data_IF_164766677699
#
_entry.id   IF_164766677699
#
_cell.length_a   1.000
_cell.length_b   1.000
_cell.length_c   1.000
_cell.angle_alpha   90.00
_cell.angle_beta   90.00
_cell.angle_gamma   90.00
#
_symmetry.space_group_name_H-M   'P 1'
#
loop_
_entity.id
_entity.type
_entity.pdbx_description
1 polymer ?
#
# COMPACT_ATOMS: atom_id res chain seq x y z
N UNK A 1 2.44 -6.77 14.46
CA UNK A 1 1.11 -6.92 14.96
C UNK A 1 1.27 -7.96 15.78
N UNK A 2 1.18 -7.98 17.19
CA UNK A 2 0.37 -9.08 17.51
C UNK A 2 -1.13 -9.57 17.37
N UNK A 3 -1.37 -10.85 17.75
CA UNK A 3 -2.60 -11.45 17.45
C UNK A 3 -3.53 -11.13 18.94
N UNK A 4 -5.02 -11.31 18.64
CA UNK A 4 -5.81 -11.26 19.90
C UNK A 4 -6.38 -12.40 19.55
N UNK A 5 -6.88 -12.96 20.81
CA UNK A 5 -7.90 -14.04 21.44
C UNK A 5 -9.37 -13.26 21.92
N UNK A 6 -10.19 -13.93 21.76
CA UNK A 6 -11.27 -13.57 22.36
C UNK A 6 -11.38 -14.18 24.11
N UNK A 7 -11.38 -13.31 24.83
CA UNK A 7 -11.44 -13.92 26.54
C UNK A 7 -10.66 -15.04 27.00
N UNK A 8 -9.12 -14.92 26.15
CA UNK A 8 -8.20 -16.16 26.58
C UNK A 8 -7.68 -15.84 28.22
N UNK A 9 -7.51 -16.07 29.22
CA UNK A 9 -6.62 -16.49 30.31
C UNK A 9 -6.65 -17.55 30.60
N UNK A 10 -5.71 -18.23 31.08
CA UNK A 10 -4.98 -19.65 31.18
C UNK A 10 -3.91 -19.35 32.70
N UNK A 11 -4.00 -20.19 33.30
CA UNK A 11 -3.16 -20.57 34.91
C UNK A 11 -2.04 -21.45 33.65
N UNK A 12 -0.57 -21.11 33.88
CA UNK A 12 0.23 -22.41 33.73
C UNK A 12 0.85 -22.70 34.51
N UNK A 13 1.67 -23.99 34.19
CA UNK A 13 1.76 -25.54 35.15
C UNK A 13 2.66 -25.29 36.01
N UNK A 14 3.45 -23.73 36.27
CA UNK A 14 4.44 -23.46 36.93
C UNK A 14 4.92 -21.61 37.30
N UNK A 15 4.82 -21.29 37.96
CA UNK A 15 5.61 -19.77 38.70
C UNK A 15 7.45 -20.24 37.51
N UNK A 16 7.86 -18.73 38.68
CA UNK A 16 9.34 -18.72 38.56
C UNK A 16 9.82 -17.85 36.95
N UNK A 17 10.94 -18.55 36.20
CA UNK A 17 11.40 -17.52 35.05
C UNK A 17 10.80 -18.63 33.57
N UNK A 18 10.37 -19.83 33.91
CA UNK A 18 9.94 -20.69 32.32
C UNK A 18 9.49 -20.03 31.49
N UNK A 19 8.60 -20.50 30.47
CA UNK A 19 7.84 -19.79 29.63
C UNK A 19 6.26 -20.30 30.26
N UNK A 20 5.07 -19.98 29.76
CA UNK A 20 3.95 -20.04 29.94
C UNK A 20 3.08 -21.57 29.24
N UNK A 21 3.68 -22.26 30.13
CA UNK A 21 2.93 -23.79 29.48
C UNK A 21 1.40 -23.90 30.10
N UNK A 22 0.85 -23.90 29.04
CA UNK A 22 -1.03 -23.86 29.36
C UNK A 22 -1.00 -25.12 30.04
N UNK A 23 -2.20 -24.47 31.91
CA UNK A 23 -2.37 -26.26 32.42
C UNK A 23 -3.94 -25.86 32.16
N UNK A 24 -4.66 -24.95 32.63
CA UNK A 24 -6.00 -25.01 33.02
C UNK A 24 -6.45 -23.24 32.07
N UNK A 25 -7.44 -23.12 31.53
CA UNK A 25 -8.84 -22.14 31.46
C UNK A 25 -8.88 -21.78 32.77
N UNK A 26 -8.90 -20.30 33.60
CA UNK A 26 -8.92 -19.38 34.34
C UNK A 26 -10.64 -19.83 34.38
N UNK A 27 -11.57 -19.62 35.55
CA UNK A 27 -12.89 -19.72 35.53
C UNK A 27 -13.16 -17.95 34.78
N UNK A 28 -14.42 -19.00 33.77
CA UNK A 28 -15.30 -17.63 33.12
C UNK A 28 -14.29 -17.09 31.87
N UNK A 29 -13.06 -17.92 31.43
CA UNK A 29 -12.55 -17.49 30.54
C UNK A 29 -12.13 -18.79 29.45
N UNK A 30 -11.88 -18.37 28.27
CA UNK A 30 -11.73 -19.54 27.05
C UNK A 30 -9.56 -20.01 27.45
N UNK A 31 -9.98 -21.28 27.27
CA UNK A 31 -8.70 -21.89 26.94
C UNK A 31 -7.63 -20.90 25.74
N UNK A 32 -6.29 -20.96 25.16
CA UNK A 32 -6.02 -20.62 23.97
C UNK A 32 -6.68 -21.65 22.97
N UNK A 33 -6.92 -22.94 23.18
CA UNK A 33 -7.26 -23.72 21.88
C UNK A 33 -8.52 -23.38 21.28
N UNK A 34 -9.28 -23.09 22.64
CA UNK A 34 -11.10 -22.35 22.23
C UNK A 34 -10.72 -21.19 21.93
N UNK A 35 -10.13 -20.26 22.04
CA UNK A 35 -9.81 -18.90 21.58
C UNK A 35 -9.04 -18.95 20.10
N UNK A 36 -8.98 -20.27 19.84
CA UNK A 36 -8.72 -20.44 18.51
C UNK A 36 -6.98 -19.62 17.79
N UNK A 37 -6.14 -20.02 19.25
CA UNK A 37 -5.00 -19.68 19.26
C UNK A 37 -4.30 -20.00 18.05
N UNK A 38 -3.24 -19.50 16.60
CA UNK A 38 -2.08 -19.97 15.66
C UNK A 38 -1.24 -20.35 16.22
N UNK A 39 -0.74 -21.51 15.87
CA UNK A 39 0.60 -21.70 16.11
C UNK A 39 1.62 -20.76 15.37
N UNK A 40 2.83 -20.31 16.07
CA UNK A 40 3.78 -19.47 15.26
C UNK A 40 3.56 -18.38 15.43
N UNK A 41 1.97 -17.70 15.89
CA UNK A 41 1.63 -16.59 15.76
C UNK A 41 2.11 -15.56 17.06
N UNK A 42 2.44 -14.34 16.95
CA UNK A 42 2.85 -13.55 18.24
C UNK A 42 1.56 -13.20 19.00
N UNK A 43 1.02 -13.02 20.24
CA UNK A 43 0.66 -12.21 21.10
C UNK A 43 1.25 -12.01 22.51
N UNK A 44 0.67 -10.83 22.39
CA UNK A 44 1.04 -9.75 23.81
C UNK A 44 -0.07 -10.75 25.17
N UNK A 45 0.78 -11.10 25.96
CA UNK A 45 0.13 -11.11 27.41
C UNK A 45 0.19 -10.33 28.92
N UNK A 46 -0.42 -10.39 29.11
CA UNK A 46 -0.70 -9.74 30.69
C UNK A 46 -0.42 -11.09 31.88
N UNK A 47 0.66 -11.45 32.72
CA UNK A 47 0.73 -12.55 33.77
C UNK A 47 0.79 -11.99 34.92
N UNK A 48 -0.27 -11.80 36.10
CA UNK A 48 -0.09 -11.62 37.21
C UNK A 48 -0.47 -12.73 38.27
N UNK A 49 0.50 -11.96 39.05
CA UNK A 49 -0.04 -12.75 40.87
C UNK A 49 -1.66 -13.13 41.10
N UNK A 50 -1.96 -13.95 41.80
CA UNK A 50 -3.26 -13.54 42.79
C UNK A 50 -3.16 -12.22 43.66
N UNK A 51 -2.01 -12.43 44.30
CA UNK A 51 -1.79 -10.94 45.00
C UNK A 51 -1.75 -9.20 44.52
N UNK A 52 -1.35 -9.68 43.15
CA UNK A 52 -1.21 -8.45 42.20
C UNK A 52 0.23 -7.89 42.55
N UNK A 53 0.93 -8.26 43.60
CA UNK A 53 2.09 -8.32 43.81
C UNK A 53 3.59 -8.36 42.64
N UNK A 54 3.36 -9.44 41.91
CA UNK A 54 3.83 -9.75 40.75
C UNK A 54 3.16 -9.52 39.84
N UNK A 55 3.68 -8.75 38.30
CA UNK A 55 3.20 -8.84 37.13
C UNK A 55 4.42 -8.47 35.91
N UNK A 56 3.74 -9.25 34.87
CA UNK A 56 5.08 -8.82 33.49
C UNK A 56 3.51 -8.75 32.28
N UNK A 57 3.99 -7.97 31.51
CA UNK A 57 3.45 -8.10 30.03
C UNK A 57 4.86 -8.16 29.53
N UNK A 58 4.19 -8.68 28.08
CA UNK A 58 5.49 -9.19 27.33
C UNK A 58 4.37 -9.83 25.83
N UNK A 59 5.64 -10.05 24.90
CA UNK A 59 5.22 -10.73 23.94
C UNK A 59 5.64 -12.24 23.45
N UNK A 60 4.79 -13.08 22.86
CA UNK A 60 5.90 -14.12 22.10
C UNK A 60 4.67 -14.89 21.21
N UNK A 61 5.71 -15.85 20.79
CA UNK A 61 4.89 -17.07 19.51
C UNK A 61 4.31 -18.32 20.58
N UNK A 62 2.83 -18.21 20.47
CA UNK A 62 2.42 -19.28 21.10
C UNK A 62 2.59 -20.90 20.11
N UNK A 63 3.32 -21.59 20.63
CA UNK A 63 3.08 -23.33 19.90
C UNK A 63 2.25 -24.37 20.67
N UNK A 64 1.44 -24.03 19.56
CA UNK A 64 -0.24 -25.30 19.51
C UNK A 64 0.68 -26.80 19.83
N UNK A 65 1.64 -27.22 19.65
CA UNK A 65 1.98 -28.63 19.95
C UNK A 65 2.48 -28.92 20.94
N UNK A 66 2.96 -28.08 21.63
CA UNK A 66 3.11 -28.12 23.40
C UNK A 66 2.22 -27.15 24.56
N UNK A 67 1.79 -26.54 23.65
CA UNK A 67 0.59 -25.72 24.81
C UNK A 67 1.85 -24.37 25.22
N UNK A 68 2.97 -24.06 24.70
CA UNK A 68 3.74 -23.23 25.35
C UNK A 68 3.80 -21.40 24.43
N UNK A 69 3.00 -20.70 25.65
CA UNK A 69 3.63 -19.24 25.07
C UNK A 69 4.33 -18.51 25.45
N UNK A 70 5.64 -18.54 24.76
CA UNK A 70 7.13 -18.13 25.17
C UNK A 70 6.75 -16.86 25.52
N UNK A 71 8.17 -16.53 26.57
CA UNK A 71 8.19 -15.27 26.95
C UNK A 71 9.71 -14.57 26.30
N UNK A 72 9.39 -14.24 25.05
CA UNK A 72 10.75 -13.83 23.62
C UNK A 72 10.91 -12.89 24.50
N UNK A 73 9.91 -11.86 24.68
CA UNK A 73 10.00 -10.09 24.51
C UNK A 73 9.86 -9.54 25.94
N UNK A 74 9.93 -9.33 27.06
CA UNK A 74 9.44 -8.88 28.55
C UNK A 74 9.35 -6.81 27.95
N UNK A 75 8.04 -6.92 27.90
CA UNK A 75 7.84 -5.53 27.74
C UNK A 75 8.48 -4.46 28.97
N UNK A 76 7.54 -4.92 30.11
CA UNK A 76 7.62 -4.44 31.27
C UNK A 76 6.72 -5.04 32.44
N UNK A 77 7.35 -4.83 33.56
CA UNK A 77 7.17 -6.06 34.70
C UNK A 77 7.02 -5.30 36.17
N UNK A 78 6.55 -5.81 37.07
CA UNK A 78 6.58 -5.21 38.20
C UNK A 78 7.82 -4.92 39.73
N UNK A 79 9.23 -5.46 38.47
CA UNK A 79 10.52 -4.71 39.38
C UNK A 79 10.89 -3.45 38.42
N UNK A 80 10.24 -3.22 37.73
CA UNK A 80 10.51 -1.69 36.11
C UNK A 80 11.92 -2.13 35.37
N UNK A 81 12.17 -3.30 35.36
CA UNK A 81 12.78 -4.56 34.39
C UNK A 81 12.63 -4.52 32.95
N UNK A 82 13.25 -5.07 32.41
CA UNK A 82 12.46 -5.72 30.80
C UNK A 82 13.18 -7.29 30.60
N UNK A 83 13.76 -8.24 32.27
CA UNK A 83 13.70 -9.43 32.40
C UNK A 83 12.80 -10.16 32.75
N UNK A 84 12.99 -11.64 32.81
CA UNK A 84 11.56 -12.38 32.96
C UNK A 84 11.56 -12.32 34.36
N UNK A 85 10.39 -11.90 35.15
CA UNK A 85 10.12 -11.99 36.29
C UNK A 85 10.09 -13.21 36.67
N UNK A 86 10.96 -13.58 37.92
CA UNK A 86 10.34 -14.75 38.96
C UNK A 86 9.30 -15.02 39.83
N UNK A 87 8.42 -15.10 38.93
CA UNK A 87 6.57 -15.67 39.90
C UNK A 87 7.10 -17.18 41.14
N UNK A 88 6.33 -16.38 42.63
CA UNK A 88 6.69 -17.84 43.38
C UNK A 88 5.37 -18.16 43.34
N UNK A 89 4.70 -18.27 42.72
CA UNK A 89 3.26 -19.17 42.28
C UNK A 89 2.76 -19.45 41.03
N UNK A 90 2.12 -19.82 40.43
CA UNK A 90 1.85 -20.38 39.26
C UNK A 90 0.83 -18.93 38.55
N UNK A 91 1.25 -17.75 37.96
CA UNK A 91 0.25 -16.38 37.58
C UNK A 91 -0.93 -17.24 36.80
N UNK A 92 -2.20 -16.15 36.39
CA UNK A 92 -2.69 -15.69 35.87
C UNK A 92 -2.42 -14.99 34.07
N UNK A 93 -2.11 -15.62 32.98
CA UNK A 93 -1.59 -15.22 32.05
C UNK A 93 -2.93 -15.18 31.30
N UNK A 94 -3.16 -13.46 30.40
CA UNK A 94 -4.35 -13.30 30.13
C UNK A 94 -3.86 -12.76 28.50
N UNK A 95 -4.25 -13.26 27.41
CA UNK A 95 -3.60 -12.36 26.03
C UNK A 95 -4.65 -10.81 26.10
N UNK A 96 -3.75 -9.88 26.01
CA UNK A 96 -4.05 -8.69 25.86
C UNK A 96 -3.68 -7.96 24.72
N UNK A 97 -4.74 -6.80 24.04
CA UNK A 97 -4.25 -5.61 23.95
C UNK A 97 -3.39 -4.78 24.48
N UNK A 98 -2.05 -4.21 23.90
CA UNK A 98 -1.55 -2.75 24.42
C UNK A 98 -2.26 -1.60 23.20
N UNK A 99 -1.93 -0.59 24.28
CA UNK A 99 -1.98 1.10 23.36
C UNK A 99 -1.83 1.06 21.78
N UNK A 100 -0.54 0.21 21.43
CA UNK A 100 0.31 0.55 20.38
C UNK A 100 -0.48 -1.17 19.14
N UNK A 101 -1.06 -1.54 20.10
CA UNK A 101 -1.92 -2.59 18.75
C UNK A 101 -3.54 -1.74 18.70
N UNK A 102 -3.95 -0.48 19.00
CA UNK A 102 -4.90 0.00 18.90
C UNK A 102 -5.10 1.40 18.12
N UNK A 103 -5.66 0.88 17.13
CA UNK A 103 -6.08 2.40 16.27
C UNK A 103 -5.94 4.06 17.43
N UNK A 104 -5.33 4.83 17.76
CA UNK A 104 -5.63 6.09 17.50
C UNK A 104 -5.69 6.81 16.25
N UNK A 105 -6.72 8.13 16.81
CA UNK A 105 -7.24 8.98 15.59
C UNK A 105 -6.39 10.29 16.18
N UNK A 106 -6.16 10.46 17.60
CA UNK A 106 -4.94 11.46 18.26
C UNK A 106 -3.96 11.57 18.44
N UNK A 107 -3.11 9.99 18.05
CA UNK A 107 -1.76 9.60 17.77
C UNK A 107 -1.70 9.35 16.46
N UNK A 108 -0.12 9.47 16.46
CA UNK A 108 0.77 8.91 14.90
C UNK A 108 0.47 7.52 15.12
N UNK A 109 -0.37 6.20 14.70
CA UNK A 109 -0.07 4.88 14.60
C UNK A 109 1.48 4.25 13.64
N UNK A 110 1.96 3.47 14.85
CA UNK A 110 3.60 2.93 13.91
C UNK A 110 3.22 1.89 12.51
N UNK A 111 2.06 2.23 11.64
CA UNK A 111 1.70 1.59 10.53
C UNK A 111 3.15 1.75 9.47
N UNK A 112 3.22 0.08 8.83
CA UNK A 112 4.01 0.42 7.83
C UNK A 112 3.37 1.02 6.38
N UNK A 113 4.30 1.36 5.38
CA UNK A 113 3.35 2.71 3.95
C UNK A 113 2.18 1.04 3.76
N UNK A 114 2.43 -0.19 3.33
CA UNK A 114 1.50 -1.09 3.06
C UNK A 114 0.04 -1.40 4.12
N UNK A 115 0.33 -1.22 5.26
CA UNK A 115 -0.55 -0.71 6.59
C UNK A 115 -1.59 0.04 5.76
N UNK A 116 -0.78 1.34 6.16
CA UNK A 116 -1.70 2.73 5.63
C UNK A 116 -2.19 2.60 4.53
N UNK A 117 -1.59 2.36 3.88
CA UNK A 117 -2.61 1.93 1.89
C UNK A 117 -3.40 0.99 2.19
N UNK A 118 -3.56 -0.29 3.18
CA UNK A 118 -4.88 -0.87 3.44
C UNK A 118 -5.41 -0.46 3.84
N UNK A 119 -5.12 0.28 4.99
CA UNK A 119 -6.44 1.53 6.22
C UNK A 119 -7.07 2.30 5.33
N UNK A 120 -6.58 3.12 4.42
CA UNK A 120 -6.81 3.90 3.30
C UNK A 120 -8.27 3.36 2.60
N UNK A 121 -8.16 2.03 2.17
CA UNK A 121 -9.12 1.17 0.86
C UNK A 121 -9.69 1.21 2.16
N UNK A 122 -9.34 0.49 3.30
CA UNK A 122 -10.76 -0.34 4.19
C UNK A 122 -11.71 0.91 4.57
N UNK A 123 -11.49 2.35 4.82
CA UNK A 123 -12.23 3.73 4.99
C UNK A 123 -12.67 4.11 4.41
N UNK A 124 -12.30 3.73 2.74
CA UNK A 124 -13.03 4.67 1.41
C UNK A 124 -11.95 5.74 1.48
N UNK A 125 -10.90 6.13 1.79
CA UNK A 125 -10.45 7.64 1.27
C UNK A 125 -8.76 7.46 0.67
N UNK A 126 -8.47 6.15 0.14
CA UNK A 126 -7.31 5.90 -0.61
C UNK A 126 -7.63 6.72 -1.60
N UNK A 127 -6.18 7.57 -1.90
CA UNK A 127 -5.50 7.80 -3.15
C UNK A 127 -5.26 7.70 -4.02
N UNK A 128 -5.70 7.23 -5.12
CA UNK A 128 -6.22 5.83 -6.27
C UNK A 128 -5.76 7.54 -7.71
N UNK A 129 -4.60 7.74 -7.33
CA UNK A 129 -3.87 8.35 -8.39
C UNK A 129 -2.78 8.18 -9.13
N UNK A 130 -2.23 8.56 -10.17
CA UNK A 130 -0.76 9.28 -10.19
C UNK A 130 -1.02 10.46 -11.70
N UNK A 131 0.52 11.46 -11.44
CA UNK A 131 0.42 11.93 -12.16
C UNK A 131 2.12 12.00 -12.51
N UNK A 132 2.32 12.33 -13.89
CA UNK A 132 3.75 12.58 -14.33
C UNK A 132 3.75 13.19 -15.48
N UNK A 133 5.10 13.39 -16.26
CA UNK A 133 5.23 14.65 -16.98
C UNK A 133 6.60 14.24 -17.80
N UNK A 134 6.76 14.76 -19.08
CA UNK A 134 7.76 14.05 -20.07
C UNK A 134 8.87 15.56 -19.95
N UNK A 135 10.14 15.11 -19.51
CA UNK A 135 11.55 15.94 -18.61
C UNK A 135 11.79 16.68 -19.90
N UNK A 136 12.41 16.25 -20.49
CA UNK A 136 12.63 16.73 -21.85
C UNK A 136 11.98 16.27 -23.57
N UNK A 137 12.64 17.28 -24.11
CA UNK A 137 11.64 17.06 -25.25
C UNK A 137 12.31 15.50 -26.08
N UNK A 138 11.21 14.94 -26.82
CA UNK A 138 11.37 13.36 -27.15
C UNK A 138 11.63 13.50 -28.40
N UNK A 139 12.07 12.39 -29.33
CA UNK A 139 12.16 12.98 -30.64
C UNK A 139 10.86 11.89 -31.49
N UNK A 140 10.40 12.22 -32.63
CA UNK A 140 9.38 11.83 -33.31
C UNK A 140 9.84 11.19 -34.93
N UNK A 141 9.55 10.20 -35.13
CA UNK A 141 9.99 9.78 -36.32
C UNK A 141 8.89 9.23 -37.51
N UNK A 142 7.57 8.91 -37.14
CA UNK A 142 6.57 8.46 -37.88
C UNK A 142 5.67 7.36 -37.14
N UNK A 143 4.74 7.53 -37.69
CA UNK A 143 3.40 6.32 -37.03
C UNK A 143 3.36 6.91 -35.41
N UNK A 144 2.33 5.80 -34.60
CA UNK A 144 1.87 5.88 -32.97
C UNK A 144 3.43 5.71 -32.56
N UNK A 145 3.62 6.61 -31.25
CA UNK A 145 5.13 6.42 -30.69
C UNK A 145 4.50 6.89 -29.40
N UNK A 146 5.20 5.52 -28.61
CA UNK A 146 4.60 5.82 -27.19
C UNK A 146 5.50 7.30 -26.34
N UNK A 147 4.61 7.86 -25.30
CA UNK A 147 5.20 8.94 -24.77
C UNK A 147 6.05 8.42 -23.59
N UNK A 148 7.25 8.79 -23.35
CA UNK A 148 7.90 8.69 -22.22
C UNK A 148 7.53 9.53 -20.97
N UNK A 149 6.46 9.67 -20.28
CA UNK A 149 6.75 9.99 -19.12
C UNK A 149 7.62 9.78 -17.62
N UNK A 150 8.30 10.58 -17.89
CA UNK A 150 9.97 9.77 -16.85
C UNK A 150 10.15 10.79 -15.63
N UNK A 151 8.68 11.88 -15.64
CA UNK A 151 9.41 12.47 -14.51
C UNK A 151 8.04 12.23 -13.80
N UNK A 152 8.32 11.06 -12.48
CA UNK A 152 6.65 11.35 -11.97
C UNK A 152 6.60 12.81 -10.81
N UNK A 153 5.60 13.15 -10.92
CA UNK A 153 4.87 14.09 -9.97
C UNK A 153 4.35 13.78 -8.97
N UNK A 154 3.23 12.12 -8.64
CA UNK A 154 2.63 11.97 -7.77
C UNK A 154 1.96 10.56 -7.89
N UNK A 155 2.98 9.57 -7.05
CA UNK A 155 2.11 8.52 -6.99
C UNK A 155 2.29 7.58 -5.45
N UNK A 156 1.17 7.87 -4.74
CA UNK A 156 1.17 7.50 -3.65
C UNK A 156 0.74 5.51 -3.60
N UNK A 157 0.53 5.10 -4.77
CA UNK A 157 0.02 4.05 -4.59
C UNK A 157 1.56 2.93 -5.40
N UNK A 158 2.11 3.78 -6.27
CA UNK A 158 3.68 3.23 -7.16
C UNK A 158 3.19 2.39 -8.40
N UNK A 159 1.92 2.77 -8.69
CA UNK A 159 1.35 1.95 -9.81
C UNK A 159 1.85 2.97 -11.42
N UNK A 160 2.67 3.82 -11.22
CA UNK A 160 3.17 4.14 -12.98
C UNK A 160 4.86 3.88 -12.78
N UNK A 161 4.89 3.37 -13.94
CA UNK A 161 6.51 2.70 -14.02
C UNK A 161 7.02 3.64 -14.97
N UNK A 162 7.45 4.84 -13.92
CA UNK A 162 8.45 5.91 -15.68
C UNK A 162 9.89 6.19 -15.67
N UNK A 163 10.28 4.48 -15.30
CA UNK A 163 11.84 4.05 -16.05
C UNK A 163 12.01 3.44 -16.88
N UNK A 164 10.92 2.21 -17.21
CA UNK A 164 11.27 1.26 -17.52
C UNK A 164 10.62 1.24 -18.89
N UNK A 165 8.94 1.63 -19.03
CA UNK A 165 8.38 1.08 -19.42
C UNK A 165 7.00 1.87 -19.59
N UNK A 166 6.90 3.07 -19.23
CA UNK A 166 5.88 3.85 -19.04
C UNK A 166 4.57 4.03 -19.43
N UNK A 167 3.95 3.02 -18.33
CA UNK A 167 3.03 1.95 -17.98
C UNK A 167 2.18 2.43 -16.84
N UNK A 168 0.98 3.08 -17.18
CA UNK A 168 0.38 3.09 -15.22
C UNK A 168 -0.77 1.75 -15.16
N UNK A 169 -0.45 0.65 -14.07
CA UNK A 169 -0.82 -0.88 -13.87
C UNK A 169 -1.47 -0.87 -12.54
N UNK A 170 -2.46 -0.28 -12.36
CA UNK A 170 -3.44 -0.55 -10.72
C UNK A 170 -3.44 -1.84 -10.48
N UNK A 171 -3.24 -1.74 -8.85
CA UNK A 171 -3.65 -2.99 -7.98
C UNK A 171 -4.74 -3.02 -7.71
N UNK A 172 -5.81 -2.30 -8.07
CA UNK A 172 -7.20 -2.57 -7.66
C UNK A 172 -7.75 -2.43 -8.96
N UNK A 173 -8.95 -3.17 -9.11
CA UNK A 173 -9.95 -3.46 -10.22
C UNK A 173 -10.79 -2.13 -9.92
N UNK A 174 -11.19 -1.85 -11.31
CA UNK A 174 -12.12 -0.02 -11.15
C UNK A 174 -12.13 0.22 -12.36
N UNK A 175 -12.77 1.55 -12.19
CA UNK A 175 -12.98 2.22 -13.80
C UNK A 175 -11.82 3.47 -13.26
N UNK A 176 -11.25 4.00 -13.86
CA UNK A 176 -9.97 4.98 -14.09
C UNK A 176 -10.48 6.03 -14.84
N UNK A 177 -10.37 7.60 -14.39
CA UNK A 177 -10.60 8.19 -15.52
C UNK A 177 -8.89 8.72 -15.43
N UNK A 178 -8.43 8.47 -17.12
CA UNK A 178 -7.36 8.38 -17.50
C UNK A 178 -7.58 10.04 -18.45
N UNK A 179 -6.02 10.67 -18.21
CA UNK A 179 -6.08 12.09 -18.99
C UNK A 179 -4.67 12.38 -19.33
N UNK A 180 -4.72 13.00 -20.45
CA UNK A 180 -3.45 12.94 -21.13
C UNK A 180 -2.98 14.25 -21.79
N UNK A 181 -2.16 14.94 -21.90
CA UNK A 181 -1.96 15.91 -23.21
C UNK A 181 -0.86 15.56 -23.58
N UNK A 182 -0.42 16.11 -24.64
CA UNK A 182 0.67 16.01 -25.60
C UNK A 182 0.66 17.70 -26.43
N UNK A 183 2.17 17.90 -26.45
CA UNK A 183 2.56 19.16 -27.12
C UNK A 183 3.17 18.42 -28.23
N UNK A 184 2.93 18.64 -29.60
CA UNK A 184 4.23 17.87 -30.43
C UNK A 184 4.39 19.43 -31.59
N UNK A 185 5.49 19.86 -32.28
CA UNK A 185 6.04 20.52 -32.75
C UNK A 185 6.62 19.95 -34.37
N UNK A 186 6.89 20.37 -35.28
CA UNK A 186 7.34 19.81 -36.36
C UNK A 186 8.28 21.11 -36.89
N UNK A 187 8.79 21.89 -36.71
CA UNK A 187 9.59 23.10 -36.52
C UNK A 187 9.41 23.89 -37.70
N UNK A 188 8.52 23.64 -38.92
CA UNK A 188 7.99 24.50 -39.89
C UNK A 188 6.44 24.56 -39.46
N UNK A 189 5.55 23.44 -40.16
CA UNK A 189 4.57 23.21 -39.80
C UNK A 189 3.48 22.05 -39.41
N UNK A 190 3.42 22.02 -38.70
CA UNK A 190 2.61 20.56 -37.87
C UNK A 190 0.78 20.86 -38.42
N UNK A 191 0.32 19.66 -38.93
CA UNK A 191 -1.24 19.82 -39.27
C UNK A 191 -1.85 18.96 -38.05
N UNK A 192 -1.45 17.96 -37.87
CA UNK A 192 -1.96 17.23 -37.53
C UNK A 192 -1.49 16.48 -35.75
N UNK A 193 -1.72 15.94 -34.74
CA UNK A 193 -1.89 15.70 -33.48
C UNK A 193 -3.09 14.38 -33.46
N UNK A 194 -2.82 13.29 -33.04
CA UNK A 194 -3.35 12.16 -32.85
C UNK A 194 -2.79 11.75 -31.18
N UNK A 195 -3.83 11.26 -30.13
CA UNK A 195 -3.20 11.30 -28.88
C UNK A 195 -4.67 10.04 -28.69
N UNK A 196 -3.59 8.61 -28.57
CA UNK A 196 -4.38 7.47 -28.14
C UNK A 196 -4.01 7.37 -26.52
N UNK A 197 -5.09 7.02 -26.21
CA UNK A 197 -5.25 5.95 -24.68
C UNK A 197 -5.21 4.75 -24.91
N UNK A 198 -4.13 4.01 -24.59
CA UNK A 198 -4.03 2.79 -24.92
C UNK A 198 -3.74 1.73 -24.18
N UNK A 199 -4.86 0.72 -24.00
CA UNK A 199 -5.20 -0.48 -23.09
C UNK A 199 -4.40 -1.85 -23.51
N UNK A 200 -3.99 -2.15 -22.50
CA UNK A 200 -2.76 -3.30 -22.88
C UNK A 200 -2.44 -3.44 -24.87
N UNK A 201 -1.58 -1.91 -25.01
CA UNK A 201 -1.10 -1.98 -26.05
C UNK A 201 -2.04 -1.62 -27.03
N UNK A 202 -3.42 -1.88 -26.83
CA UNK A 202 -3.98 -1.69 -28.07
C UNK A 202 -5.18 -0.10 -27.75
N UNK A 203 -5.43 0.29 -29.06
CA UNK A 203 -5.94 1.87 -28.80
C UNK A 203 -7.03 1.53 -28.51
N UNK A 204 -7.72 2.34 -27.29
CA UNK A 204 -9.23 2.08 -26.92
C UNK A 204 -9.90 3.41 -27.14
N UNK A 205 -8.89 4.40 -27.01
CA UNK A 205 -9.90 5.83 -27.40
C UNK A 205 -8.76 6.87 -28.15
N UNK A 206 -8.98 7.41 -29.18
CA UNK A 206 -8.21 8.49 -30.20
C UNK A 206 -9.15 10.11 -29.70
N UNK A 207 -7.92 10.90 -29.77
CA UNK A 207 -8.24 12.19 -29.93
C UNK A 207 -7.30 12.88 -31.16
N UNK A 208 -8.01 13.47 -31.91
CA UNK A 208 -7.64 13.98 -33.45
C UNK A 208 -7.30 15.40 -33.17
N UNK A 209 -6.28 16.20 -33.42
CA UNK A 209 -6.46 17.59 -33.19
C UNK A 209 -6.04 18.14 -34.48
N UNK A 210 -6.71 18.81 -35.80
CA UNK A 210 -5.91 19.46 -36.64
C UNK A 210 -5.57 20.61 -35.87
N UNK A 211 -4.09 21.12 -36.27
CA UNK A 211 -2.97 22.00 -36.04
C UNK A 211 -3.02 23.13 -37.08
N UNK A 212 -2.34 24.14 -37.12
CA UNK A 212 -2.00 25.31 -38.18
C UNK A 212 -1.05 26.21 -37.31
N UNK A 213 0.05 26.05 -37.91
CA UNK A 213 1.24 26.81 -37.39
C UNK A 213 2.33 25.05 -36.99
N UNK A 214 3.51 25.64 -36.22
CA UNK A 214 4.88 25.39 -36.07
C UNK A 214 4.76 24.24 -34.84
N UNK A 215 3.43 24.10 -34.05
CA UNK A 215 3.89 23.68 -32.63
C UNK A 215 2.19 23.38 -32.29
N UNK A 216 1.27 22.62 -31.09
CA UNK A 216 0.35 22.24 -31.07
C UNK A 216 0.24 21.63 -29.79
N UNK A 217 -0.86 21.30 -29.57
CA UNK A 217 -1.34 20.36 -28.31
C UNK A 217 -2.49 19.81 -28.62
N UNK A 218 -2.90 18.84 -28.29
CA UNK A 218 -4.14 17.62 -28.21
C UNK A 218 -3.95 17.06 -26.56
N UNK A 219 -5.20 16.47 -26.36
CA UNK A 219 -6.23 16.19 -25.13
C UNK A 219 -6.72 15.27 -25.08
N UNK A 220 -6.45 14.14 -23.97
CA UNK A 220 -7.24 12.89 -24.51
C UNK A 220 -7.92 12.76 -22.95
N UNK A 221 -9.20 12.40 -22.93
CA UNK A 221 -10.01 12.16 -21.64
C UNK A 221 -11.03 10.75 -21.54
N UNK A 222 -10.46 9.77 -21.20
CA UNK A 222 -11.71 8.81 -20.96
C UNK A 222 -11.68 8.00 -19.32
N UNK A 223 -13.06 6.95 -19.15
CA UNK A 223 -13.22 6.49 -18.01
C UNK A 223 -12.50 4.88 -18.85
N UNK A 224 -11.62 4.49 -17.99
CA UNK A 224 -10.94 3.25 -18.47
C UNK A 224 -11.50 2.00 -17.93
N UNK A 225 -11.79 0.84 -17.88
CA UNK A 225 -11.77 -0.19 -16.94
C UNK A 225 -10.94 -1.05 -16.80
N UNK A 226 -10.41 -1.68 -15.50
CA UNK A 226 -8.99 -2.20 -15.29
C UNK A 226 -9.40 -2.83 -14.38
N UNK A 227 -8.62 -4.47 -14.60
CA UNK A 227 -8.57 -5.10 -13.63
C UNK A 227 -7.78 -5.60 -12.83
N UNK A 228 -7.16 -4.41 -12.05
CA UNK A 228 -6.42 -4.24 -10.96
C UNK A 228 -5.17 -5.64 -10.80
N UNK A 229 -4.78 -6.06 -11.83
CA UNK A 229 -3.73 -7.25 -11.65
C UNK A 229 -2.88 -6.82 -13.18
N UNK A 230 -3.29 -7.23 -14.59
CA UNK A 230 -2.48 -7.53 -15.79
C UNK A 230 -2.65 -6.21 -16.52
N UNK A 231 -3.83 -5.55 -16.34
CA UNK A 231 -4.64 -4.70 -17.09
C UNK A 231 -3.35 -3.08 -17.37
N UNK A 232 -2.57 -2.73 -17.95
CA UNK A 232 -1.87 -1.60 -17.96
C UNK A 232 -2.43 -0.80 -19.12
N UNK A 233 -2.60 0.91 -18.73
CA UNK A 233 -2.72 2.14 -19.94
C UNK A 233 -1.18 2.68 -20.28
N UNK A 234 -1.09 2.93 -21.53
CA UNK A 234 0.09 3.38 -21.97
C UNK A 234 -0.60 5.08 -22.51
N UNK A 235 0.33 6.10 -23.43
CA UNK A 235 -0.27 7.02 -24.13
C UNK A 235 0.87 6.79 -25.63
N UNK A 236 0.07 6.67 -26.54
CA UNK A 236 1.01 6.98 -27.73
C UNK A 236 0.55 8.12 -28.06
N UNK A 237 1.16 8.63 -29.20
CA UNK A 237 0.81 9.88 -29.95
C UNK A 237 1.48 9.89 -31.50
N UNK A 238 0.73 10.35 -32.24
CA UNK A 238 1.23 10.52 -33.52
C UNK A 238 1.39 11.87 -33.99
N UNK A 239 2.20 12.54 -34.55
CA UNK A 239 2.30 13.72 -35.34
C UNK A 239 2.66 13.58 -36.49
N UNK A 240 1.95 14.45 -37.49
CA UNK A 240 1.66 14.75 -39.07
C UNK A 240 1.76 16.22 -39.07
N UNK A 241 3.27 16.72 -39.83
CA UNK A 241 3.48 17.74 -40.35
C UNK A 241 4.93 17.73 -41.06
N UNK A 242 5.54 18.97 -41.78
CA UNK A 242 6.33 18.68 -42.33
C UNK A 242 7.61 19.34 -41.22
N UNK A 243 8.68 18.76 -41.53
CA UNK A 243 10.00 19.38 -40.60
C UNK A 243 10.36 18.57 -39.78
N UNK A 244 11.07 18.59 -38.66
CA UNK A 244 11.52 17.96 -37.53
C UNK A 244 10.56 17.78 -36.72
N UNK A 245 9.92 16.25 -36.49
CA UNK A 245 8.72 16.45 -35.47
C UNK A 245 9.50 16.27 -33.95
N UNK A 246 8.70 16.57 -32.86
CA UNK A 246 9.05 16.47 -31.86
C UNK A 246 8.53 16.40 -30.58
N UNK A 247 8.04 15.67 -29.61
CA UNK A 247 7.49 15.83 -28.19
C UNK A 247 7.75 16.55 -27.48
N UNK A 248 7.27 18.26 -27.08
CA UNK A 248 7.80 18.61 -26.34
C UNK A 248 7.60 18.28 -24.93
N UNK A 249 8.41 18.13 -24.16
CA UNK A 249 8.60 18.10 -22.86
C UNK A 249 9.31 19.23 -21.91
N UNK A 250 10.06 19.23 -20.81
CA UNK A 250 10.07 20.13 -19.95
C UNK A 250 9.90 19.94 -18.63
N UNK A 251 10.31 21.35 -17.57
CA UNK A 251 9.85 21.60 -16.67
C UNK A 251 8.44 22.42 -16.39
N UNK A 252 7.73 22.82 -15.27
CA UNK A 252 6.99 23.23 -14.96
C UNK A 252 6.80 24.59 -16.27
N UNK A 253 5.66 25.25 -16.55
CA UNK A 253 4.31 24.68 -16.89
C UNK A 253 4.63 23.68 -17.55
N UNK A 254 3.51 22.24 -17.39
CA UNK A 254 4.02 21.15 -17.88
C UNK A 254 2.77 20.96 -19.09
N UNK A 255 3.46 20.74 -20.82
CA UNK A 255 3.21 20.82 -21.43
C UNK A 255 2.28 19.16 -22.15
N UNK A 256 3.38 18.51 -22.26
CA UNK A 256 3.21 16.70 -22.13
C UNK A 256 3.25 16.22 -20.55
N UNK A 257 2.18 15.63 -20.23
CA UNK A 257 1.26 15.17 -19.14
C UNK A 257 0.57 13.89 -19.30
N UNK A 258 0.76 12.72 -17.96
CA UNK A 258 -0.04 11.84 -18.04
C UNK A 258 -0.91 11.14 -16.35
N UNK A 259 -1.74 11.33 -16.27
CA UNK A 259 -2.58 11.14 -15.53
C UNK A 259 -3.77 10.42 -14.81
N UNK A 260 -3.52 10.05 -14.08
CA UNK A 260 -5.16 8.71 -13.65
C UNK A 260 -5.62 8.75 -12.86
N UNK A 261 -6.80 8.75 -12.06
CA UNK A 261 -7.62 8.59 -11.30
C UNK A 261 -8.91 8.21 -11.16
N UNK A 262 -8.43 7.12 -10.15
CA UNK A 262 -9.93 6.16 -9.45
C UNK A 262 -11.31 6.63 -9.58
N UNK A 263 -11.84 6.18 -10.41
CA UNK A 263 -13.51 6.74 -10.64
C UNK A 263 -14.62 6.13 -9.86
N UNK A 264 -14.59 4.72 -9.67
CA UNK A 264 -15.93 4.12 -9.17
C UNK A 264 -15.04 3.00 -9.57
N UNK A 265 -15.95 1.71 -8.73
CA UNK A 265 -16.58 0.57 -9.56
C UNK A 265 -16.93 0.28 -11.21
#
# INVERSE_FOLDING_TARGET
MAAFLDVCRFTPTAGGTTDWTYSSAVTGYQSPAVAGVVNGRLYKYRAESSDLTQWEVGEGAYNTSTGVLARTTVLFNSLGTTAKISFSAAPQVAVVALKEDMLSIEEANSFTNAQKLQALANVGIANWYFSASLSANQSFTSGFTKVNFDSELADPSSWYDNTTNFRFQPTVAGKYRITASVQGSAGTSLSEIDLDIRKNSVADSRTITLVTGPAGSSNVSKLVSLNGSTDFVEIFTQLTGTGTLTILGGSAPFRTWFEAKWAGS
#
